data_IF_997901867498
#
_entry.id   IF_997901867498
#
_cell.length_a   1.000
_cell.length_b   1.000
_cell.length_c   1.000
_cell.angle_alpha   90.00
_cell.angle_beta   90.00
_cell.angle_gamma   90.00
#
_symmetry.space_group_name_H-M   'P 1'
#
loop_
_entity.id
_entity.type
_entity.pdbx_description
1 polymer ?
#
# COMPACT_ATOMS: atom_id res chain seq x y z
N UNK A 1 10.49 9.53 1.19
CA UNK A 1 8.95 10.80 1.46
C UNK A 1 8.81 11.09 -0.22
N UNK A 2 9.43 11.08 -1.37
CA UNK A 2 9.12 11.67 -2.83
C UNK A 2 8.69 10.46 -2.97
N UNK A 3 8.09 9.48 -2.89
CA UNK A 3 7.29 8.71 -3.50
C UNK A 3 5.82 8.87 -2.71
N UNK A 4 5.84 8.81 -1.84
CA UNK A 4 4.29 8.77 -1.37
C UNK A 4 3.79 10.14 -1.67
N UNK A 5 4.40 10.72 -1.36
CA UNK A 5 3.55 12.39 -2.23
C UNK A 5 2.99 12.43 -3.56
N UNK A 6 3.92 11.89 -4.23
CA UNK A 6 3.73 11.54 -5.81
C UNK A 6 2.29 10.94 -6.10
N UNK A 7 2.48 9.75 -4.96
CA UNK A 7 0.64 8.93 -5.57
C UNK A 7 0.06 9.27 -4.49
N UNK A 8 -0.06 10.43 -3.38
CA UNK A 8 -0.55 10.65 -2.94
C UNK A 8 -1.32 12.12 -3.42
N UNK A 9 -0.91 12.70 -4.33
CA UNK A 9 -0.57 13.71 -5.42
C UNK A 9 -1.98 13.13 -6.76
N UNK A 10 -0.97 12.38 -6.88
CA UNK A 10 -1.90 11.50 -8.45
C UNK A 10 -3.46 11.31 -7.61
N UNK A 11 -3.50 10.83 -6.46
CA UNK A 11 -4.76 10.07 -5.73
C UNK A 11 -5.61 11.32 -5.70
N UNK A 12 -5.33 12.69 -5.29
CA UNK A 12 -6.21 13.74 -4.92
C UNK A 12 -6.45 14.48 -6.41
N UNK A 13 -5.26 14.30 -7.32
CA UNK A 13 -5.92 14.75 -8.39
C UNK A 13 -6.64 14.06 -9.15
N UNK A 14 -6.95 12.64 -9.00
CA UNK A 14 -7.90 11.37 -9.51
C UNK A 14 -9.34 12.44 -8.88
N UNK A 15 -8.87 12.29 -7.74
CA UNK A 15 -10.45 12.65 -6.95
C UNK A 15 -10.83 14.09 -7.58
N UNK A 16 -10.46 14.60 -7.64
CA UNK A 16 -10.65 16.57 -8.41
C UNK A 16 -11.42 15.81 -9.56
N UNK A 17 -10.44 15.31 -10.63
CA UNK A 17 -10.96 15.09 -11.84
C UNK A 17 -12.21 14.26 -11.67
N UNK A 18 -12.93 13.88 -10.91
CA UNK A 18 -13.97 12.91 -10.51
C UNK A 18 -14.93 13.92 -9.94
N UNK A 19 -14.80 14.95 -9.50
CA UNK A 19 -15.82 16.03 -9.28
C UNK A 19 -15.78 17.08 -10.52
N UNK A 20 -14.68 17.42 -11.00
CA UNK A 20 -14.63 17.94 -12.56
C UNK A 20 -15.64 17.61 -13.63
N UNK A 21 -15.65 16.15 -13.79
CA UNK A 21 -16.47 15.50 -14.30
C UNK A 21 -18.07 15.31 -13.97
N UNK A 22 -18.37 15.17 -12.90
CA UNK A 22 -19.27 15.35 -11.83
C UNK A 22 -20.11 16.98 -12.62
N UNK A 23 -19.44 17.98 -12.00
CA UNK A 23 -20.07 18.89 -12.44
C UNK A 23 -20.05 19.57 -13.40
N UNK A 24 -19.49 18.78 -15.25
CA UNK A 24 -19.83 19.29 -16.27
C UNK A 24 -20.86 18.76 -16.79
N UNK A 25 -21.06 17.34 -16.27
CA UNK A 25 -22.34 16.79 -16.85
C UNK A 25 -23.50 17.73 -15.69
N UNK A 26 -23.37 17.74 -14.71
CA UNK A 26 -24.26 18.59 -14.16
C UNK A 26 -24.64 20.02 -14.98
N UNK A 27 -23.34 20.41 -15.33
CA UNK A 27 -23.59 21.97 -16.39
C UNK A 27 -24.00 21.55 -17.88
N UNK A 28 -24.33 20.17 -18.63
CA UNK A 28 -24.75 19.90 -19.33
C UNK A 28 -26.08 19.44 -19.64
N UNK A 29 -26.37 19.22 -18.50
CA UNK A 29 -27.99 18.76 -18.04
C UNK A 29 -28.19 20.19 -17.65
N UNK A 30 -28.01 21.25 -17.50
CA UNK A 30 -28.95 22.16 -16.70
C UNK A 30 -28.63 23.33 -18.14
N UNK A 31 -27.73 23.22 -19.24
CA UNK A 31 -28.11 23.43 -20.41
C UNK A 31 -29.18 22.86 -21.20
N UNK A 32 -29.37 22.14 -20.82
CA UNK A 32 -30.84 21.35 -21.75
C UNK A 32 -29.95 20.29 -23.07
N UNK A 33 -28.76 20.31 -22.95
CA UNK A 33 -28.51 19.25 -23.66
C UNK A 33 -28.13 17.73 -23.38
N UNK A 34 -28.52 17.76 -22.58
CA UNK A 34 -29.03 15.91 -21.26
C UNK A 34 -29.79 16.62 -20.71
N UNK A 35 -30.61 14.81 -20.57
CA UNK A 35 -31.76 15.24 -19.89
C UNK A 35 -31.08 14.55 -18.31
N UNK A 36 -31.98 14.68 -17.35
CA UNK A 36 -31.24 14.37 -16.08
C UNK A 36 -31.08 13.15 -15.55
N UNK A 37 -32.07 12.26 -16.79
CA UNK A 37 -31.84 11.14 -16.26
C UNK A 37 -30.87 10.32 -17.21
N UNK A 38 -30.52 10.76 -18.24
CA UNK A 38 -28.60 10.84 -19.16
C UNK A 38 -27.82 11.32 -18.47
N UNK A 39 -27.69 12.44 -17.37
CA UNK A 39 -26.34 13.39 -16.69
C UNK A 39 -26.37 11.66 -15.52
N UNK A 40 -27.60 11.59 -15.21
CA UNK A 40 -27.26 10.50 -13.63
C UNK A 40 -26.60 8.78 -14.18
N UNK A 41 -26.93 8.85 -15.31
CA UNK A 41 -26.47 7.45 -15.97
C UNK A 41 -24.63 7.72 -15.90
N UNK A 42 -24.75 9.07 -16.95
CA UNK A 42 -23.37 9.05 -17.47
C UNK A 42 -22.14 9.21 -16.02
N UNK A 43 -22.90 9.93 -15.35
CA UNK A 43 -22.42 9.73 -13.81
C UNK A 43 -22.31 8.47 -13.43
N UNK A 44 -22.71 7.51 -13.17
CA UNK A 44 -22.63 6.44 -12.80
C UNK A 44 -21.46 5.50 -13.19
N UNK A 45 -22.26 5.29 -15.00
CA UNK A 45 -21.05 4.35 -15.43
C UNK A 45 -19.48 5.04 -15.28
N UNK A 46 -19.59 6.23 -15.38
CA UNK A 46 -17.80 6.61 -15.42
C UNK A 46 -17.74 6.42 -13.78
N UNK A 47 -18.33 6.55 -12.69
CA UNK A 47 -17.76 6.25 -11.69
C UNK A 47 -17.25 4.51 -11.13
N UNK A 48 -18.10 3.88 -11.79
CA UNK A 48 -18.02 2.38 -11.88
C UNK A 48 -16.67 2.02 -12.43
N UNK A 49 -16.58 2.85 -13.84
CA UNK A 49 -15.69 2.74 -14.83
C UNK A 49 -14.07 3.14 -13.69
N UNK A 50 -14.16 3.96 -13.12
CA UNK A 50 -13.11 4.61 -12.74
C UNK A 50 -12.70 4.17 -11.07
N UNK A 51 -13.38 3.35 -10.74
CA UNK A 51 -13.29 2.57 -9.25
C UNK A 51 -12.82 1.46 -10.02
N UNK A 52 -13.06 0.45 -10.79
CA UNK A 52 -12.77 -0.46 -11.22
C UNK A 52 -11.22 -0.42 -11.86
N UNK A 53 -11.20 0.74 -12.58
CA UNK A 53 -9.89 0.89 -12.81
C UNK A 53 -9.01 1.53 -11.75
N UNK A 54 -9.47 2.04 -10.62
CA UNK A 54 -8.36 2.22 -9.48
C UNK A 54 -8.07 0.85 -8.70
N UNK A 55 -8.70 0.05 -8.37
CA UNK A 55 -8.40 -1.10 -8.01
C UNK A 55 -7.67 -1.98 -8.78
N UNK A 56 -7.91 -2.08 -9.69
CA UNK A 56 -6.45 -2.63 -10.63
C UNK A 56 -5.23 -2.00 -10.62
N UNK A 57 -5.37 -0.52 -10.91
CA UNK A 57 -3.90 0.00 -10.98
C UNK A 57 -3.41 0.04 -9.51
N UNK A 58 -4.32 -0.16 -8.37
CA UNK A 58 -3.86 -0.07 -6.99
C UNK A 58 -2.84 -1.20 -6.82
N UNK A 59 -3.38 -2.31 -7.15
CA UNK A 59 -2.70 -3.97 -6.95
C UNK A 59 -1.34 -3.76 -8.13
N UNK A 60 -1.36 -3.77 -9.22
CA UNK A 60 -0.58 -3.13 -10.40
C UNK A 60 0.81 -2.36 -9.68
N UNK A 61 0.34 -1.30 -9.04
CA UNK A 61 1.58 -0.40 -8.75
C UNK A 61 2.23 -1.37 -6.52
N UNK A 62 1.13 -1.80 -6.37
CA UNK A 62 1.57 -2.56 -4.84
C UNK A 62 2.47 -3.64 -5.61
N UNK A 63 2.04 -4.30 -6.82
CA UNK A 63 3.06 -5.75 -6.88
C UNK A 63 4.15 -4.91 -7.62
N UNK A 64 4.12 -3.90 -8.51
CA UNK A 64 5.48 -3.02 -8.82
C UNK A 64 6.47 -2.71 -7.97
N UNK A 65 5.79 -2.15 -7.13
CA UNK A 65 6.24 -1.65 -5.53
C UNK A 65 7.36 -2.79 -5.22
N UNK A 66 6.28 -3.96 -5.07
CA UNK A 66 6.79 -5.05 -3.89
C UNK A 66 8.08 -5.44 -4.94
N UNK A 67 8.03 -5.61 -6.60
CA UNK A 67 8.62 -6.21 -7.34
C UNK A 67 10.31 -5.57 -7.14
N UNK A 68 10.25 -4.23 -6.89
CA UNK A 68 11.14 -2.94 -6.51
C UNK A 68 11.78 -3.28 -5.40
N UNK A 69 11.28 -3.16 -4.43
CA UNK A 69 11.79 -3.73 -3.41
C UNK A 69 12.46 -5.00 -3.16
N UNK A 70 12.11 -6.09 -3.55
CA UNK A 70 12.69 -6.93 -3.85
C UNK A 70 13.98 -7.54 -4.90
N UNK A 71 13.87 -6.54 -5.58
CA UNK A 71 15.09 -5.91 -6.90
C UNK A 71 16.05 -5.26 -6.18
N UNK A 72 15.51 -4.69 -4.63
CA UNK A 72 16.59 -3.97 -4.57
C UNK A 72 17.16 -4.26 -3.17
N UNK A 73 17.04 -5.62 -2.72
CA UNK A 73 17.50 -6.71 -2.01
C UNK A 73 17.36 -5.64 -0.43
N UNK A 74 16.12 -4.95 -0.29
CA UNK A 74 15.31 -4.24 1.05
C UNK A 74 14.89 -4.99 1.82
N UNK A 75 14.93 -5.50 2.94
CA UNK A 75 14.65 -6.21 3.54
C UNK A 75 13.03 -5.57 3.85
N UNK A 76 11.93 -6.35 3.85
CA UNK A 76 10.40 -5.58 4.80
C UNK A 76 10.75 -6.05 6.22
N UNK A 77 9.59 -4.67 6.54
CA UNK A 77 9.19 -4.91 7.78
C UNK A 77 9.46 -6.39 9.00
N UNK A 78 8.45 -7.08 8.09
CA UNK A 78 8.28 -8.59 8.78
C UNK A 78 9.79 -9.52 8.68
N UNK A 79 11.17 -9.25 7.57
CA UNK A 79 11.94 -9.87 7.32
C UNK A 79 12.51 -9.51 8.63
N UNK A 80 13.09 -7.93 8.86
CA UNK A 80 13.31 -7.58 9.90
C UNK A 80 12.76 -8.10 11.76
N UNK A 81 11.29 -8.06 11.85
CA UNK A 81 10.96 -8.53 12.94
C UNK A 81 11.64 -10.53 13.19
N UNK A 82 11.29 -11.07 11.78
CA UNK A 82 12.06 -12.60 11.94
C UNK A 82 12.83 -12.65 12.09
N UNK A 83 14.30 -11.84 11.67
CA UNK A 83 15.01 -11.70 12.15
C UNK A 83 15.42 -11.43 13.54
N UNK A 84 14.94 -10.55 14.03
CA UNK A 84 15.05 -10.30 15.35
C UNK A 84 14.61 -11.57 16.55
N UNK A 85 13.14 -11.90 15.75
CA UNK A 85 13.01 -13.31 17.01
C UNK A 85 13.72 -14.21 16.87
N UNK A 86 14.68 -14.56 15.71
CA UNK A 86 15.72 -15.62 15.35
C UNK A 86 17.12 -15.18 16.26
N UNK A 87 17.59 -14.21 16.43
CA UNK A 87 18.30 -13.79 17.34
C UNK A 87 17.62 -13.59 18.51
N UNK A 88 16.80 -13.43 19.01
CA UNK A 88 16.26 -13.43 20.48
C UNK A 88 16.66 -14.62 21.04
N UNK A 89 16.08 -15.67 19.98
CA UNK A 89 16.03 -17.36 20.31
C UNK A 89 17.71 -17.39 20.05
N UNK A 90 18.65 -16.78 19.18
CA UNK A 90 19.78 -17.47 19.34
C UNK A 90 20.95 -17.25 20.56
N UNK A 91 19.91 -15.39 21.11
CA UNK A 91 20.96 -14.98 21.96
C UNK A 91 19.98 -15.67 23.41
N UNK A 92 18.70 -16.53 23.61
CA UNK A 92 18.36 -17.35 24.79
C UNK A 92 19.38 -18.61 24.73
N UNK A 93 19.64 -19.21 23.32
CA UNK A 93 20.30 -20.93 23.46
C UNK A 93 21.63 -20.41 24.11
N UNK A 94 22.54 -18.82 23.42
CA UNK A 94 23.68 -18.68 23.82
C UNK A 94 23.92 -18.22 25.29
N UNK A 95 22.77 -17.79 25.77
CA UNK A 95 22.87 -17.63 27.78
C UNK A 95 23.25 -18.97 28.51
N UNK A 96 21.82 -19.99 27.49
CA UNK A 96 22.15 -21.19 28.26
C UNK A 96 23.45 -21.63 28.07
N UNK A 97 23.83 -21.60 27.15
CA UNK A 97 25.24 -22.48 27.08
C UNK A 97 26.05 -21.80 27.64
N UNK A 98 26.63 -21.03 27.35
CA UNK A 98 27.40 -19.92 28.47
C UNK A 98 27.27 -20.11 30.26
N UNK A 99 25.93 -19.84 30.90
CA UNK A 99 25.76 -19.97 31.61
C UNK A 99 25.35 -21.55 32.17
N UNK A 100 26.29 -22.73 31.19
CA UNK A 100 26.33 -24.03 31.83
C UNK A 100 28.13 -24.10 32.07
N UNK A 101 28.72 -23.57 31.45
CA UNK A 101 30.00 -23.53 31.77
C UNK A 101 30.81 -22.97 32.99
N UNK A 102 30.09 -22.06 34.24
CA UNK A 102 30.07 -21.82 35.45
C UNK A 102 30.15 -22.77 36.47
N UNK A 103 29.43 -24.09 36.15
CA UNK A 103 29.32 -25.27 37.00
C UNK A 103 29.87 -26.58 37.51
N UNK A 104 31.75 -26.97 36.31
CA UNK A 104 31.84 -27.65 36.69
C UNK A 104 33.73 -27.61 36.63
N UNK A 105 34.05 -26.59 37.59
CA UNK A 105 35.02 -26.57 38.08
C UNK A 105 35.21 -26.35 39.80
N UNK A 106 34.66 -26.36 40.57
CA UNK A 106 34.50 -27.20 41.85
C UNK A 106 34.09 -28.72 42.23
N UNK A 107 34.89 -30.03 41.91
CA UNK A 107 35.22 -30.58 42.83
C UNK A 107 36.50 -31.43 42.97
N UNK A 108 37.85 -31.01 42.99
CA UNK A 108 38.69 -31.91 43.56
C UNK A 108 39.27 -31.31 44.95
#
# INVERSE_FOLDING_TARGET
>A
MAIFDTVRNALLAGLGMQQKVKEFIDELVKKGELSESQGSKLVKEWSEKAEKGTDQFTKSISEALTKALNKMNLPTKDDVEKLNKKIQALSGRVKKIEGVKEGEEQEE
#
